data_IF_796742173633
#
_entry.id   IF_796742173633
#
_cell.length_a   1.000
_cell.length_b   1.000
_cell.length_c   1.000
_cell.angle_alpha   90.00
_cell.angle_beta   90.00
_cell.angle_gamma   90.00
#
_symmetry.space_group_name_H-M   'P 1'
#
loop_
_entity.id
_entity.type
_entity.pdbx_description
1 polymer ?
#
# COMPACT_ATOMS: atom_id res chain seq x y z
N UNK A 1 18.31 -16.90 0.05
CA UNK A 1 17.09 -16.66 0.59
C UNK A 1 16.51 -16.53 2.00
N UNK A 2 15.55 -16.34 2.81
CA UNK A 2 15.40 -16.67 3.94
C UNK A 2 14.95 -17.99 4.25
N UNK A 3 14.76 -18.08 5.30
CA UNK A 3 14.05 -19.57 5.75
C UNK A 3 12.95 -19.80 5.40
N UNK A 4 12.26 -20.59 4.57
CA UNK A 4 10.90 -21.13 3.91
C UNK A 4 9.78 -21.16 4.85
N UNK A 5 8.94 -20.72 4.85
CA UNK A 5 8.16 -20.16 5.73
C UNK A 5 6.53 -21.76 5.83
N UNK A 6 6.46 -22.31 6.90
CA UNK A 6 5.52 -23.71 7.00
C UNK A 6 4.28 -22.82 7.21
N UNK A 7 3.68 -22.65 5.83
CA UNK A 7 2.15 -22.15 5.66
C UNK A 7 0.95 -22.95 6.06
N UNK A 8 1.17 -24.43 6.68
CA UNK A 8 0.04 -24.65 7.23
C UNK A 8 0.02 -24.80 8.83
N UNK A 9 1.45 -24.81 9.29
CA UNK A 9 1.12 -24.02 10.82
C UNK A 9 0.82 -22.37 11.02
N UNK A 10 1.42 -21.58 10.09
CA UNK A 10 0.72 -20.40 10.05
C UNK A 10 -0.49 -20.50 9.96
N UNK A 11 -1.60 -20.79 9.22
CA UNK A 11 -2.37 -20.68 8.75
C UNK A 11 -3.24 -21.35 10.12
N UNK A 12 -3.15 -22.37 11.25
CA UNK A 12 -3.38 -22.66 13.01
C UNK A 12 -3.82 -21.31 13.75
N UNK A 13 -4.95 -20.65 13.83
CA UNK A 13 -5.27 -19.22 14.31
C UNK A 13 -4.66 -19.91 15.33
N UNK A 14 -5.17 -20.79 16.20
CA UNK A 14 -5.02 -21.66 17.70
C UNK A 14 -3.53 -21.68 18.24
N UNK A 15 -3.12 -21.41 17.42
CA UNK A 15 -1.23 -21.61 17.77
C UNK A 15 -0.94 -19.61 17.77
N UNK A 16 -1.53 -19.16 17.53
CA UNK A 16 -1.30 -17.55 17.85
C UNK A 16 -1.70 -16.90 19.04
N UNK A 17 -1.14 -16.41 19.75
CA UNK A 17 -1.18 -16.07 21.05
C UNK A 17 -1.08 -14.72 21.54
N UNK A 18 -1.97 -13.81 22.30
CA UNK A 18 -2.11 -12.86 22.11
C UNK A 18 -2.33 -11.97 23.43
N UNK A 19 -1.02 -11.36 23.87
CA UNK A 19 -1.36 -10.77 25.64
C UNK A 19 -0.92 -9.37 25.52
N UNK A 20 -1.57 -8.82 26.97
CA UNK A 20 -1.24 -7.30 27.06
C UNK A 20 -1.23 -7.34 28.67
N UNK A 21 -0.47 -6.56 29.14
CA UNK A 21 -0.22 -6.04 30.46
C UNK A 21 -1.67 -5.01 31.03
N UNK A 22 -1.47 -3.95 29.78
CA UNK A 22 -1.86 -2.88 29.96
C UNK A 22 -3.31 -3.44 29.86
N UNK A 23 -4.12 -4.01 29.11
CA UNK A 23 -5.54 -4.35 28.86
C UNK A 23 -5.88 -5.83 29.57
N UNK A 24 -6.38 -5.66 30.75
CA UNK A 24 -6.91 -7.27 31.51
C UNK A 24 -7.38 -8.17 30.88
N UNK A 25 -7.76 -7.80 29.75
CA UNK A 25 -9.03 -8.71 28.88
C UNK A 25 -8.70 -9.50 27.78
N UNK A 26 -7.03 -8.91 27.46
CA UNK A 26 -6.23 -10.01 26.82
C UNK A 26 -5.14 -10.94 27.32
N UNK A 27 -5.97 -11.37 28.65
CA UNK A 27 -4.73 -12.77 29.12
C UNK A 27 -4.74 -13.78 28.53
N UNK A 28 -3.47 -13.93 27.57
CA UNK A 28 -3.31 -14.83 26.30
C UNK A 28 -4.69 -15.29 25.66
N UNK A 29 -5.22 -14.91 25.29
CA UNK A 29 -6.18 -14.92 23.81
C UNK A 29 -5.79 -15.72 22.82
N UNK A 30 -6.52 -16.72 22.12
CA UNK A 30 -5.76 -17.13 20.81
C UNK A 30 -6.62 -16.43 19.77
N UNK A 31 -5.69 -16.56 18.83
CA UNK A 31 -6.17 -15.54 17.34
C UNK A 31 -7.39 -16.63 16.99
N UNK A 32 -8.92 -15.78 16.59
CA UNK A 32 -10.40 -16.76 16.10
C UNK A 32 -9.74 -17.18 14.04
N UNK A 33 -8.87 -16.36 13.73
CA UNK A 33 -8.71 -16.65 12.36
C UNK A 33 -7.22 -16.46 11.77
N UNK A 34 -6.43 -16.98 11.06
CA UNK A 34 -5.42 -16.65 10.73
C UNK A 34 -5.07 -16.80 9.01
N UNK A 35 -4.78 -15.42 8.37
CA UNK A 35 -4.79 -15.77 6.83
C UNK A 35 -3.46 -15.17 6.24
N UNK A 36 -2.95 -15.61 5.15
CA UNK A 36 -1.99 -14.87 4.38
C UNK A 36 -2.03 -14.74 3.20
N UNK A 37 -1.66 -13.71 2.80
CA UNK A 37 -1.04 -12.82 1.79
C UNK A 37 0.48 -12.77 1.41
N UNK A 38 1.08 -13.27 0.13
CA UNK A 38 2.19 -13.70 -0.22
C UNK A 38 2.05 -12.70 -1.48
N UNK A 39 3.56 -12.11 -1.38
CA UNK A 39 4.30 -11.39 -2.82
C UNK A 39 5.64 -11.52 -2.83
N UNK A 40 5.65 -11.87 -4.42
CA UNK A 40 7.24 -11.90 -4.84
C UNK A 40 7.46 -10.49 -4.85
N UNK A 41 9.29 -11.22 -4.10
CA UNK A 41 9.87 -9.90 -4.21
C UNK A 41 11.35 -9.70 -4.96
N UNK A 42 11.36 -10.72 -5.33
CA UNK A 42 12.76 -10.87 -5.97
C UNK A 42 12.61 -12.72 -6.74
N UNK A 43 13.36 -12.48 -7.95
CA UNK A 43 13.46 -13.84 -8.44
C UNK A 43 14.75 -14.24 -8.71
N UNK A 44 14.77 -15.46 -8.59
CA UNK A 44 16.92 -15.74 -9.21
C UNK A 44 16.24 -16.06 -10.81
N UNK A 45 17.90 -16.45 -11.49
CA UNK A 45 18.22 -17.06 -12.66
C UNK A 45 17.29 -18.15 -12.68
N UNK A 46 16.97 -18.90 -11.55
CA UNK A 46 16.22 -20.70 -11.90
C UNK A 46 14.46 -20.08 -11.92
N UNK A 47 13.78 -19.23 -11.74
CA UNK A 47 12.56 -18.82 -11.35
C UNK A 47 12.36 -19.02 -10.30
N UNK A 48 13.34 -19.29 -9.17
CA UNK A 48 12.60 -19.28 -7.90
C UNK A 48 12.82 -17.60 -6.85
N UNK A 49 11.21 -17.59 -6.34
CA UNK A 49 10.98 -16.55 -6.12
C UNK A 49 11.58 -16.50 -4.34
N UNK A 50 11.40 -15.27 -4.23
CA UNK A 50 11.72 -14.68 -2.41
C UNK A 50 10.52 -14.11 -2.23
N UNK A 51 9.57 -14.73 -1.62
CA UNK A 51 8.61 -14.17 -0.74
C UNK A 51 8.61 -13.44 0.42
N UNK A 52 7.71 -12.36 0.16
CA UNK A 52 7.13 -11.43 1.43
C UNK A 52 5.88 -12.33 2.07
N UNK A 53 5.81 -12.29 2.91
CA UNK A 53 4.69 -12.83 3.48
C UNK A 53 4.13 -12.60 4.81
N UNK A 54 2.69 -11.70 4.71
CA UNK A 54 1.57 -11.22 5.59
C UNK A 54 0.81 -11.54 6.06
N UNK A 55 0.80 -11.91 7.37
CA UNK A 55 -0.27 -12.98 8.11
C UNK A 55 -0.78 -11.92 8.80
N UNK A 56 -2.26 -12.14 8.49
CA UNK A 56 -3.66 -11.37 9.01
C UNK A 56 -3.75 -12.45 10.34
N UNK A 57 -4.11 -11.68 11.44
CA UNK A 57 -5.01 -12.93 12.73
C UNK A 57 -6.15 -11.67 12.94
N UNK A 58 -7.56 -12.74 12.97
CA UNK A 58 -8.50 -12.10 13.40
C UNK A 58 -8.47 -12.33 15.50
N UNK A 59 -8.61 -11.46 15.54
CA UNK A 59 -8.45 -11.04 17.01
C UNK A 59 -9.80 -11.30 17.72
N UNK A 60 -10.30 -12.27 18.87
CA UNK A 60 -11.33 -12.28 19.82
C UNK A 60 -11.95 -10.99 19.68
N UNK A 61 -11.13 -9.79 20.12
CA UNK A 61 -12.11 -8.88 20.66
C UNK A 61 -11.08 -7.52 19.98
N UNK A 62 -11.52 -6.21 20.16
CA UNK A 62 -11.06 -4.97 19.33
C UNK A 62 -9.75 -4.51 20.62
N UNK A 63 -8.79 -4.26 20.04
CA UNK A 63 -7.79 -3.59 20.85
C UNK A 63 -7.97 -2.31 21.57
N UNK A 64 -7.21 -1.74 22.41
CA UNK A 64 -7.91 -0.54 23.27
C UNK A 64 -6.70 0.13 22.82
N UNK A 65 -7.52 1.72 22.98
CA UNK A 65 -6.46 2.87 22.39
C UNK A 65 -5.56 2.63 23.51
N UNK A 66 -4.11 2.83 23.04
CA UNK A 66 -2.79 3.21 24.12
C UNK A 66 -2.38 1.68 24.26
N UNK A 67 -2.93 0.69 24.40
CA UNK A 67 -2.76 -0.05 25.17
C UNK A 67 -1.25 -1.07 24.56
N UNK A 68 -0.68 -1.33 24.91
CA UNK A 68 0.70 -2.24 24.42
C UNK A 68 -0.10 -3.92 24.14
N UNK A 69 0.25 -4.12 22.77
CA UNK A 69 0.12 -6.01 22.28
C UNK A 69 0.81 -6.53 22.09
N UNK A 70 1.66 -8.26 23.09
CA UNK A 70 2.71 -8.80 22.23
C UNK A 70 1.44 -10.21 21.33
N UNK A 71 2.37 -10.63 20.32
CA UNK A 71 1.63 -11.67 19.95
C UNK A 71 3.16 -12.37 19.88
N UNK A 72 2.31 -13.72 20.15
CA UNK A 72 3.90 -14.82 20.15
C UNK A 72 3.60 -15.69 18.97
N UNK A 73 4.87 -15.97 18.37
CA UNK A 73 4.77 -16.28 17.07
C UNK A 73 5.00 -18.01 17.38
N UNK A 74 4.19 -18.94 16.53
CA UNK A 74 4.22 -20.52 16.81
C UNK A 74 5.54 -20.56 16.30
N UNK A 75 6.09 -22.00 17.04
CA UNK A 75 7.64 -22.14 16.86
C UNK A 75 7.16 -23.12 15.60
N UNK A 76 8.87 -22.87 14.47
CA UNK A 76 9.21 -23.71 13.66
C UNK A 76 7.93 -23.42 12.31
N UNK A 77 7.34 -21.92 12.25
CA UNK A 77 7.33 -21.24 11.39
C UNK A 77 8.17 -20.98 10.60
N UNK A 78 8.98 -20.56 10.42
CA UNK A 78 10.28 -19.89 9.83
C UNK A 78 10.64 -18.84 10.11
N UNK A 79 9.96 -18.33 10.92
CA UNK A 79 10.14 -16.83 11.65
C UNK A 79 11.62 -16.72 12.03
N UNK A 80 12.11 -15.96 12.32
CA UNK A 80 13.58 -15.37 13.23
C UNK A 80 13.46 -14.92 14.51
N UNK A 81 11.61 -14.21 14.78
CA UNK A 81 11.55 -13.66 16.08
C UNK A 81 9.94 -15.22 16.99
N UNK A 82 10.18 -14.88 18.00
CA UNK A 82 8.73 -15.73 18.34
C UNK A 82 8.09 -14.54 18.87
N UNK A 83 8.53 -13.49 19.27
CA UNK A 83 7.27 -12.58 19.22
C UNK A 83 7.17 -10.89 18.57
N UNK A 84 6.36 -10.65 18.69
CA UNK A 84 6.35 -9.06 17.96
C UNK A 84 5.38 -8.38 18.64
N UNK A 85 5.83 -6.88 18.78
CA UNK A 85 4.59 -6.26 19.90
C UNK A 85 3.99 -5.18 19.00
N UNK A 86 2.90 -4.37 19.43
CA UNK A 86 2.28 -3.58 18.38
C UNK A 86 1.50 -2.84 19.88
N UNK A 87 1.48 -1.20 20.02
CA UNK A 87 1.41 -0.24 20.91
C UNK A 87 0.20 -0.09 19.66
N UNK A 88 -1.27 -0.12 20.41
CA UNK A 88 -2.34 0.16 19.48
C UNK A 88 -2.56 1.98 19.46
N UNK A 89 -2.44 2.64 18.72
CA UNK A 89 -2.71 3.81 18.70
C UNK A 89 -3.41 4.36 17.33
N UNK A 90 -4.82 4.29 16.77
CA UNK A 90 -5.29 4.63 15.98
C UNK A 90 -4.34 6.50 15.21
N UNK A 91 -3.83 7.25 15.97
CA UNK A 91 -2.75 8.26 15.13
C UNK A 91 -1.54 8.22 15.15
N UNK A 92 -1.37 7.31 14.89
CA UNK A 92 0.38 6.32 15.41
C UNK A 92 0.49 5.20 14.36
N UNK A 93 -0.76 4.01 14.34
CA UNK A 93 -0.37 2.88 14.06
C UNK A 93 -1.08 2.70 12.32
N UNK A 94 0.01 2.47 11.98
CA UNK A 94 -0.47 2.47 9.83
C UNK A 94 -1.48 0.92 10.04
N UNK A 95 -2.54 1.18 8.94
CA UNK A 95 -3.48 0.10 9.10
C UNK A 95 -3.32 0.05 7.25
N UNK A 96 -2.88 -0.46 6.54
CA UNK A 96 -3.28 -0.94 5.36
C UNK A 96 -4.67 -0.72 4.57
N UNK A 97 -5.29 -0.98 5.02
CA UNK A 97 -6.47 -0.49 4.84
C UNK A 97 -6.89 0.71 4.42
N UNK A 98 -6.28 1.90 5.15
CA UNK A 98 -6.30 3.32 4.76
C UNK A 98 -5.55 3.94 3.72
N UNK A 99 -6.55 4.05 2.53
CA UNK A 99 -6.07 4.23 1.51
C UNK A 99 -5.67 5.64 0.62
N UNK A 100 -4.51 6.64 0.67
CA UNK A 100 -4.91 7.99 0.21
C UNK A 100 -3.55 8.23 -1.08
N UNK A 101 -3.73 9.18 -2.09
CA UNK A 101 -2.92 9.36 -2.36
C UNK A 101 -1.05 9.57 -1.84
N UNK A 102 -0.30 9.24 -1.58
CA UNK A 102 0.89 9.03 -1.38
C UNK A 102 1.87 10.36 -1.47
N UNK A 103 1.59 10.52 -2.97
CA UNK A 103 2.25 11.58 -3.18
C UNK A 103 1.73 13.40 -2.65
N UNK A 104 0.33 13.37 -1.94
CA UNK A 104 -0.52 14.05 -1.64
C UNK A 104 -1.05 14.70 -2.50
N UNK A 105 -1.92 15.93 -1.91
CA UNK A 105 -2.75 16.18 -2.89
C UNK A 105 -2.64 18.26 -2.72
N UNK A 106 -3.46 18.55 -3.81
CA UNK A 106 -2.86 20.28 -3.92
C UNK A 106 -4.17 21.03 -2.88
N UNK A 107 -4.24 22.05 -2.49
CA UNK A 107 -5.03 22.69 -1.53
C UNK A 107 -6.19 23.01 -2.40
N UNK A 108 -6.00 23.33 -3.79
CA UNK A 108 -7.52 23.53 -4.21
C UNK A 108 -7.89 22.43 -5.02
N UNK A 109 -7.73 21.07 -4.71
CA UNK A 109 -8.29 20.11 -5.03
C UNK A 109 -9.97 20.36 -4.18
N UNK A 110 -10.79 20.09 -4.17
CA UNK A 110 -12.01 20.09 -3.53
C UNK A 110 -12.68 19.28 -2.75
N UNK A 111 -12.36 18.00 -2.77
CA UNK A 111 -12.02 16.26 -2.60
C UNK A 111 -10.99 16.08 -2.95
N UNK A 112 -10.48 15.35 -1.73
CA UNK A 112 -9.17 14.67 -1.73
C UNK A 112 -10.04 13.11 -1.45
N UNK A 113 -9.55 12.36 -2.39
CA UNK A 113 -10.73 10.73 -2.65
C UNK A 113 -9.10 10.01 -1.81
N UNK A 114 -9.81 9.50 -1.12
CA UNK A 114 -9.42 8.28 -0.20
C UNK A 114 -10.26 7.12 0.24
N UNK A 115 -10.03 6.02 0.39
CA UNK A 115 -10.62 4.52 0.38
C UNK A 115 -10.11 3.77 1.60
N UNK A 116 -11.23 3.28 2.26
CA UNK A 116 -11.10 2.19 3.02
C UNK A 116 -11.37 0.44 2.41
N UNK A 117 -10.06 -0.58 2.64
CA UNK A 117 -10.29 -2.06 1.99
C UNK A 117 -9.50 -2.45 2.38
N UNK A 118 -9.55 -3.69 2.20
CA UNK A 118 -7.83 -4.84 2.59
C UNK A 118 -8.81 -6.15 2.15
N UNK A 119 -7.62 -6.91 1.09
CA UNK A 119 -7.59 -7.78 0.48
C UNK A 119 -6.77 -9.00 1.28
N UNK A 120 -7.03 -9.64 2.50
CA UNK A 120 -6.44 -10.37 3.27
C UNK A 120 -5.56 -11.73 3.11
N UNK A 121 -5.40 -11.76 1.53
CA UNK A 121 -4.92 -13.00 0.39
C UNK A 121 -5.60 -13.93 1.01
N UNK A 122 -5.40 -15.49 1.23
CA UNK A 122 -6.41 -16.64 1.12
C UNK A 122 -7.71 -16.62 2.07
N UNK A 123 -7.64 -15.23 2.59
CA UNK A 123 -9.04 -14.77 3.59
C UNK A 123 -9.95 -14.20 2.80
N UNK A 124 -9.76 -13.44 1.77
CA UNK A 124 -10.49 -12.79 1.47
C UNK A 124 -10.48 -11.62 1.20
N UNK A 125 -11.88 -10.57 0.86
CA UNK A 125 -11.80 -9.46 1.79
C UNK A 125 -11.91 -9.10 3.14
N UNK A 126 -11.79 -7.88 3.59
CA UNK A 126 -12.38 -7.79 5.20
C UNK A 126 -13.25 -6.85 4.79
N UNK A 127 -14.61 -7.49 5.78
CA UNK A 127 -15.55 -6.47 6.03
C UNK A 127 -15.96 -5.44 6.81
N UNK A 128 -15.94 -4.16 6.29
CA UNK A 128 -16.01 -2.86 6.97
C UNK A 128 -17.70 -2.53 7.39
N UNK A 129 -18.44 -2.85 6.92
CA UNK A 129 -19.87 -2.95 7.20
C UNK A 129 -20.37 -2.38 8.41
N UNK A 130 -19.63 -2.88 9.66
CA UNK A 130 -19.50 -2.67 10.87
C UNK A 130 -18.77 -0.87 11.45
N UNK A 131 -18.38 -0.70 10.11
CA UNK A 131 -17.08 0.41 10.67
C UNK A 131 -18.30 1.56 9.61
N UNK A 132 -19.10 1.08 8.68
CA UNK A 132 -19.99 2.79 8.29
C UNK A 132 -20.22 4.03 9.55
N UNK A 133 -19.78 5.09 9.21
CA UNK A 133 -20.43 5.87 10.20
C UNK A 133 -19.40 6.47 11.10
N UNK A 134 -18.38 5.58 10.96
CA UNK A 134 -16.89 5.72 11.50
C UNK A 134 -16.31 7.22 11.34
N UNK A 135 -15.84 7.57 12.57
CA UNK A 135 -15.27 9.35 12.50
C UNK A 135 -14.08 9.11 11.71
N UNK A 136 -13.62 9.88 10.67
CA UNK A 136 -12.73 9.97 9.42
C UNK A 136 -11.98 11.39 9.89
N UNK A 137 -10.54 11.21 10.47
CA UNK A 137 -10.18 12.48 11.18
C UNK A 137 -8.42 12.60 9.94
N UNK A 138 -8.85 13.79 10.08
CA UNK A 138 -7.43 14.28 9.64
C UNK A 138 -6.04 15.03 10.33
N UNK A 139 -5.05 14.44 10.92
CA UNK A 139 -4.08 14.49 11.88
C UNK A 139 -2.86 14.99 10.86
N UNK A 140 -2.56 16.04 11.78
CA UNK A 140 -1.16 17.00 11.43
C UNK A 140 0.00 15.91 12.17
N UNK A 141 0.54 15.86 11.36
CA UNK A 141 1.99 15.27 11.77
C UNK A 141 2.98 16.23 12.88
N UNK A 142 3.12 17.69 12.38
CA UNK A 142 4.00 18.10 13.01
C UNK A 142 3.57 19.19 13.91
N UNK A 143 1.80 19.20 14.80
CA UNK A 143 1.53 19.70 14.93
C UNK A 143 0.51 18.98 16.18
N UNK A 144 0.46 17.84 15.81
CA UNK A 144 -0.62 16.78 16.53
C UNK A 144 -2.29 17.23 16.18
N UNK A 145 -2.34 18.05 15.75
CA UNK A 145 -3.77 19.09 15.31
C UNK A 145 -4.54 17.67 15.21
N UNK A 146 -5.94 17.49 15.54
CA UNK A 146 -6.46 16.40 15.01
C UNK A 146 -8.07 17.26 14.90
N UNK A 147 -8.50 16.87 13.14
CA UNK A 147 -9.91 17.34 12.67
C UNK A 147 -10.89 15.97 12.10
N UNK A 148 -11.90 16.31 12.97
CA UNK A 148 -12.60 15.71 11.84
C UNK A 148 -13.15 15.93 10.76
N UNK A 149 -12.97 15.38 9.66
CA UNK A 149 -13.19 15.44 8.25
C UNK A 149 -13.79 14.97 7.32
N UNK A 150 -14.97 13.93 8.30
CA UNK A 150 -15.83 12.91 7.21
C UNK A 150 -16.12 11.54 8.27
N UNK A 151 -16.17 10.95 7.17
CA UNK A 151 -17.27 9.59 8.37
C UNK A 151 -17.33 8.32 6.99
N UNK A 152 -17.09 7.04 7.63
CA UNK A 152 -17.06 5.93 6.43
C UNK A 152 -18.23 5.79 5.76
N UNK A 153 -18.51 5.85 4.35
CA UNK A 153 -19.27 5.70 3.69
C UNK A 153 -19.03 4.47 2.88
N UNK A 154 -20.09 3.33 2.84
CA UNK A 154 -19.88 2.45 1.72
C UNK A 154 -19.85 3.09 0.20
N UNK A 155 -18.79 2.34 -0.63
CA UNK A 155 -19.26 3.22 -1.71
C UNK A 155 -19.41 2.08 -2.91
N UNK A 156 -18.26 0.97 -2.67
CA UNK A 156 -18.65 -0.12 -4.11
C UNK A 156 -18.48 -1.60 -3.24
N UNK A 157 -19.40 -2.23 -4.13
CA UNK A 157 -19.51 -3.53 -3.64
C UNK A 157 -18.54 -4.24 -4.56
N UNK A 158 -17.17 -5.73 -4.16
CA UNK A 158 -17.00 -6.25 -4.51
C UNK A 158 -17.09 -7.13 -5.79
N UNK A 159 -18.67 -7.41 -5.78
CA UNK A 159 -19.47 -7.99 -7.68
C UNK A 159 -19.31 -6.64 -8.49
N UNK A 160 -19.31 -5.50 -8.12
CA UNK A 160 -19.00 -4.68 -9.62
C UNK A 160 -17.64 -4.94 -9.96
N UNK A 161 -18.03 -4.87 -11.22
CA UNK A 161 -15.96 -4.73 -12.19
C UNK A 161 -15.98 -3.97 -12.87
N UNK A 162 -15.22 -3.63 -13.26
CA UNK A 162 -14.78 -2.74 -14.26
C UNK A 162 -14.38 -3.52 -15.81
N UNK A 163 -15.07 -2.98 -16.45
CA UNK A 163 -15.23 -2.78 -17.99
C UNK A 163 -13.42 -3.23 -18.52
N UNK A 164 -12.72 -2.34 -18.49
CA UNK A 164 -11.45 -2.36 -18.82
C UNK A 164 -10.91 -3.62 -18.34
N UNK A 165 -10.41 -4.05 -16.99
CA UNK A 165 -10.59 -5.28 -16.63
C UNK A 165 -11.52 -6.79 -16.79
N UNK A 166 -11.30 -6.84 -17.68
CA UNK A 166 -12.02 -7.81 -18.75
C UNK A 166 -13.41 -8.67 -17.43
N UNK A 167 -13.81 -7.49 -16.71
CA UNK A 167 -15.29 -8.00 -16.10
C UNK A 167 -14.96 -8.42 -14.61
N UNK A 168 -13.46 -7.97 -14.00
CA UNK A 168 -12.92 -8.10 -12.76
C UNK A 168 -12.88 -7.09 -12.11
N UNK A 169 -13.40 -7.45 -10.44
CA UNK A 169 -13.04 -6.48 -9.52
C UNK A 169 -11.54 -6.46 -9.49
N UNK A 170 -10.70 -5.35 -9.84
CA UNK A 170 -9.45 -5.36 -9.43
C UNK A 170 -9.21 -5.55 -7.93
N UNK A 171 -10.01 -4.54 -7.43
CA UNK A 171 -9.29 -4.61 -5.80
C UNK A 171 -9.68 -6.10 -4.89
N UNK A 172 -10.84 -6.74 -4.95
CA UNK A 172 -11.11 -7.95 -4.62
C UNK A 172 -11.94 -7.95 -3.39
N UNK A 173 -12.21 -6.54 -3.19
CA UNK A 173 -12.78 -5.90 -2.04
C UNK A 173 -14.41 -5.31 -2.31
N UNK A 174 -14.76 -5.03 -1.39
CA UNK A 174 -15.77 -3.79 -0.88
C UNK A 174 -15.15 -3.18 -1.06
N UNK A 175 -15.41 -1.43 -1.17
CA UNK A 175 -14.63 -0.44 -0.57
C UNK A 175 -16.15 0.76 -0.15
N UNK A 176 -14.83 1.20 0.84
CA UNK A 176 -15.59 2.08 1.85
C UNK A 176 -15.28 3.85 1.67
N UNK A 177 -15.78 4.36 0.89
CA UNK A 177 -14.96 5.49 1.05
C UNK A 177 -15.11 6.35 2.48
N UNK A 178 -13.93 7.36 2.23
CA UNK A 178 -13.36 8.33 2.91
C UNK A 178 -12.34 9.52 3.18
N UNK A 179 -13.18 9.92 1.50
CA UNK A 179 -12.68 11.20 0.91
C UNK A 179 -12.80 12.31 2.27
N UNK A 180 -11.99 13.30 1.66
CA UNK A 180 -12.43 14.23 3.04
C UNK A 180 -12.16 15.96 1.99
N UNK A 181 -12.17 16.92 2.86
CA UNK A 181 -12.01 18.25 2.31
C UNK A 181 -11.03 18.82 3.62
N UNK A 182 -9.54 19.52 2.80
CA UNK A 182 -8.40 20.00 3.75
C UNK A 182 -7.77 21.03 2.49
N UNK A 183 -7.74 22.69 3.17
CA UNK A 183 -6.85 23.44 2.02
C UNK A 183 -5.71 23.99 2.56
N UNK A 184 -5.46 23.45 3.95
CA UNK A 184 -4.62 24.11 4.73
C UNK A 184 -3.14 23.42 4.49
N UNK A 185 -2.07 23.98 3.86
CA UNK A 185 -0.85 22.93 3.34
C UNK A 185 0.08 22.20 4.85
N UNK A 186 0.59 21.54 5.07
CA UNK A 186 1.08 20.74 5.91
C UNK A 186 1.08 18.92 5.37
N UNK A 187 1.71 18.15 6.50
CA UNK A 187 1.98 16.61 6.45
C UNK A 187 1.00 16.56 7.43
N UNK A 188 0.17 15.40 6.84
CA UNK A 188 -0.53 15.01 7.51
C UNK A 188 -1.16 13.61 7.57
N UNK A 189 -1.85 12.83 8.19
CA UNK A 189 -2.49 11.39 7.85
C UNK A 189 -3.75 11.40 8.00
N UNK A 190 -4.00 10.69 7.40
CA UNK A 190 -5.93 10.21 7.10
C UNK A 190 -6.29 9.03 8.37
N UNK A 191 -6.75 9.60 9.79
CA UNK A 191 -6.98 8.58 10.81
C UNK A 191 -8.65 8.30 10.52
N UNK A 192 -8.59 6.66 10.42
CA UNK A 192 -10.10 6.20 10.55
C UNK A 192 -10.24 5.40 12.25
N UNK A 193 -11.41 6.14 12.81
CA UNK A 193 -12.00 5.50 14.22
C UNK A 193 -11.47 4.09 13.99
N UNK A 194 -11.50 3.31 15.13
CA UNK A 194 -11.10 2.09 15.92
C UNK A 194 -10.28 1.44 14.35
N UNK A 195 -9.80 1.78 13.33
CA UNK A 195 -8.98 1.37 12.11
C UNK A 195 -7.20 1.23 12.76
N UNK A 196 -7.20 2.75 12.03
CA UNK A 196 -5.89 3.75 12.47
C UNK A 196 -5.59 4.39 11.12
N UNK A 197 -4.16 4.43 11.28
CA UNK A 197 -4.08 5.93 10.17
C UNK A 197 -3.40 5.65 8.62
N UNK A 198 -3.67 6.07 7.89
CA UNK A 198 -2.71 6.22 6.68
C UNK A 198 -1.33 6.19 6.61
N UNK A 199 -0.49 5.82 5.93
CA UNK A 199 0.88 6.64 5.23
C UNK A 199 0.99 7.79 5.39
N UNK A 200 1.75 8.95 5.90
CA UNK A 200 1.82 10.37 5.70
C UNK A 200 1.96 10.57 4.42
N UNK A 201 0.74 11.82 4.55
CA UNK A 201 1.12 12.78 3.04
C UNK A 201 1.17 14.33 3.09
N UNK A 202 1.05 14.61 2.15
CA UNK A 202 1.14 16.27 1.73
C UNK A 202 0.37 17.38 0.85
N UNK A 203 -0.22 18.09 1.54
CA UNK A 203 -1.23 19.16 0.89
C UNK A 203 0.03 19.95 0.70
N UNK A 204 0.22 20.52 -0.45
CA UNK A 204 0.47 21.69 -1.02
C UNK A 204 0.80 21.64 -2.84
N UNK A 205 1.16 22.70 -3.09
CA UNK A 205 1.12 22.95 -4.17
C UNK A 205 2.03 22.65 -5.20
N UNK A 206 2.94 22.08 -4.95
CA UNK A 206 3.91 21.32 -5.47
C UNK A 206 4.58 19.49 -5.17
N UNK A 207 3.42 18.87 -4.78
CA UNK A 207 2.63 17.50 -4.89
C UNK A 207 3.26 16.62 -5.95
N UNK A 208 3.00 17.49 -7.29
CA UNK A 208 2.96 16.61 -8.02
C UNK A 208 4.84 17.01 -8.82
N UNK A 209 5.11 18.06 -8.70
CA UNK A 209 6.52 18.66 -9.30
C UNK A 209 7.31 17.47 -9.71
N UNK A 210 7.86 16.72 -8.44
CA UNK A 210 8.48 15.65 -8.34
C UNK A 210 8.34 14.48 -9.44
N UNK A 211 7.37 13.82 -8.74
CA UNK A 211 6.57 12.90 -10.26
C UNK A 211 6.51 13.55 -11.70
N UNK A 212 6.35 14.65 -11.74
CA UNK A 212 6.49 15.49 -12.96
C UNK A 212 7.89 15.14 -13.52
N UNK A 213 8.61 15.89 -13.23
CA UNK A 213 10.55 15.89 -13.04
C UNK A 213 10.66 14.51 -13.87
N UNK A 214 10.50 13.74 -12.58
CA UNK A 214 11.35 12.28 -13.58
C UNK A 214 10.69 11.38 -14.61
N UNK A 215 9.14 11.98 -15.04
CA UNK A 215 8.48 11.30 -15.97
C UNK A 215 9.08 12.18 -17.08
N UNK A 216 9.44 13.11 -16.97
CA UNK A 216 9.96 14.07 -18.06
C UNK A 216 11.76 13.84 -18.20
N UNK A 217 12.31 13.39 -17.38
CA UNK A 217 14.09 13.07 -17.14
C UNK A 217 13.62 11.45 -18.14
N UNK A 218 12.31 10.45 -17.94
CA UNK A 218 11.92 9.54 -18.32
C UNK A 218 12.28 9.51 -19.78
N UNK A 219 11.73 10.52 -20.01
CA UNK A 219 11.90 10.56 -22.25
C UNK A 219 13.28 11.21 -22.69
N UNK A 220 14.05 12.28 -21.56
CA UNK A 220 15.34 12.39 -21.71
C UNK A 220 16.36 11.35 -22.03
N UNK A 221 16.12 10.35 -21.25
CA UNK A 221 16.44 8.84 -21.35
C UNK A 221 16.15 7.73 -22.44
N UNK A 222 15.23 8.34 -23.30
CA UNK A 222 14.50 7.29 -23.78
C UNK A 222 15.02 8.28 -25.23
N UNK A 223 15.46 8.92 -25.41
CA UNK A 223 15.94 9.39 -26.44
C UNK A 223 17.39 8.67 -27.11
N UNK A 224 17.51 8.55 -28.54
CA UNK A 224 18.65 7.36 -29.00
C UNK A 224 19.30 7.66 -30.11
N UNK A 225 19.28 9.19 -30.82
CA UNK A 225 19.82 9.84 -31.62
C UNK A 225 21.05 11.13 -31.70
N UNK A 226 21.08 11.40 -29.88
CA UNK A 226 21.30 12.33 -28.72
C UNK A 226 22.23 11.36 -27.72
N UNK A 227 23.37 11.97 -27.28
CA UNK A 227 23.78 11.40 -26.42
C UNK A 227 23.43 11.92 -25.38
N UNK A 228 23.86 10.59 -23.86
CA UNK A 228 23.19 11.10 -22.56
C UNK A 228 24.72 11.69 -21.87
N UNK A 229 24.40 13.01 -21.63
CA UNK A 229 26.10 13.12 -20.59
C UNK A 229 25.87 12.40 -19.21
N UNK A 230 27.11 12.63 -19.26
CA UNK A 230 27.74 12.24 -17.27
C UNK A 230 26.98 13.27 -16.40
N UNK A 231 26.96 14.63 -17.04
CA UNK A 231 26.77 15.93 -16.12
C UNK A 231 25.78 15.83 -16.19
N UNK A 232 24.73 15.00 -16.19
CA UNK A 232 23.11 15.20 -16.19
C UNK A 232 22.87 14.09 -15.50
N UNK A 233 23.36 12.61 -15.64
CA UNK A 233 23.05 11.50 -15.42
C UNK A 233 24.55 10.70 -14.84
N UNK A 234 24.36 9.25 -13.70
CA UNK A 234 25.31 9.06 -13.57
C UNK A 234 25.09 7.70 -14.27
N UNK A 235 24.64 7.10 -15.40
CA UNK A 235 24.42 6.71 -16.84
C UNK A 235 24.26 7.09 -17.90
N UNK A 236 25.80 7.36 -18.25
CA UNK A 236 25.77 8.07 -19.29
C UNK A 236 25.68 7.39 -20.76
N UNK A 237 25.34 7.43 -22.03
CA UNK A 237 25.01 6.61 -23.06
C UNK A 237 25.55 7.73 -24.38
N UNK A 238 26.07 6.88 -24.84
CA UNK A 238 27.03 7.27 -26.88
C UNK A 238 25.43 7.26 -27.27
N UNK A 239 25.24 7.95 -28.37
CA UNK A 239 24.13 7.81 -29.56
C UNK A 239 24.07 6.64 -29.94
N UNK A 240 22.79 6.32 -30.38
CA UNK A 240 22.54 5.08 -31.16
C UNK A 240 21.35 5.16 -32.20
N UNK A 241 21.57 4.29 -32.80
CA UNK A 241 20.81 4.47 -34.51
C UNK A 241 21.19 5.23 -35.12
N UNK A 242 22.30 6.18 -35.02
CA UNK A 242 22.66 6.82 -35.96
C UNK A 242 23.85 6.03 -36.61
N UNK A 243 23.73 6.76 -38.82
CA UNK A 243 24.80 5.46 -39.26
C UNK A 243 26.57 5.63 -38.64
N UNK A 244 27.24 7.03 -38.44
CA UNK A 244 28.25 7.42 -37.83
C UNK A 244 28.69 6.79 -36.78
N UNK A 245 28.02 6.32 -35.66
CA UNK A 245 28.08 5.73 -34.65
C UNK A 245 28.03 3.92 -34.75
N UNK A 246 27.01 3.33 -35.22
CA UNK A 246 26.86 2.15 -34.99
C UNK A 246 27.39 1.91 -36.76
N UNK A 247 28.40 0.74 -36.53
CA UNK A 247 29.03 0.55 -38.01
C UNK A 247 28.62 -0.54 -38.54
N UNK A 248 27.86 -1.40 -37.40
CA UNK A 248 27.08 -2.83 -38.24
C UNK A 248 26.25 -2.18 -39.07
N UNK A 249 25.76 -0.93 -39.09
CA UNK A 249 24.12 -0.36 -39.24
C UNK A 249 23.07 -0.85 -38.42
N UNK A 250 21.29 -0.53 -38.89
CA UNK A 250 20.51 -0.75 -38.28
C UNK A 250 19.30 -0.94 -39.53
N UNK A 251 18.62 -1.22 -39.39
CA UNK A 251 17.39 -1.73 -40.04
C UNK A 251 16.19 -1.00 -39.80
N UNK A 252 15.71 0.42 -40.39
CA UNK A 252 14.19 1.05 -39.80
C UNK A 252 13.43 0.41 -40.70
N UNK A 253 12.24 -0.42 -39.82
CA UNK A 253 11.28 -1.00 -40.81
C UNK A 253 10.49 0.07 -40.49
N UNK A 254 9.59 0.40 -41.68
CA UNK A 254 8.14 1.09 -42.02
C UNK A 254 7.50 0.59 -41.61
N UNK A 255 6.31 0.88 -40.44
CA UNK A 255 5.14 0.70 -39.76
C UNK A 255 4.12 1.43 -40.15
N UNK A 256 3.56 0.77 -40.67
CA UNK A 256 1.79 1.37 -40.93
C UNK A 256 0.90 1.86 -39.51
N UNK A 257 0.85 2.91 -39.26
CA UNK A 257 0.34 3.35 -37.41
C UNK A 257 -0.89 2.71 -37.95
N UNK A 258 -1.26 1.47 -37.25
CA UNK A 258 -3.06 1.30 -37.15
C UNK A 258 -3.57 2.44 -36.30
N UNK A 259 -4.47 2.56 -36.73
CA UNK A 259 -5.06 3.65 -36.07
C UNK A 259 -5.35 3.15 -34.85
N UNK A 260 -5.48 3.18 -33.78
CA UNK A 260 -5.55 2.99 -32.17
C UNK A 260 -7.36 3.62 -32.32
N UNK A 261 -7.69 2.58 -32.16
CA UNK A 261 -9.10 2.53 -32.24
C UNK A 261 -10.29 3.45 -32.44
N UNK A 262 -10.99 3.98 -33.06
CA UNK A 262 -12.35 4.96 -32.60
C UNK A 262 -13.14 4.63 -31.23
#
# INVERSE_FOLDING_TARGET
FGKKLDTEKVGKADTWIISSADDKSYGNKKAIAAWRKSKPMNTDNTLTSELDHWIFLQLPQSMKQGCTYTVSIPNGIGADIDKAEVKFDIWNSHSESVHVNILGYTPQEKIKAADLYLWLGDGGQRNYSSFEGKKVYLYNVKTGKKSKVGEVKFWKPASEYEKEANKKNMTGSDVWNIDFKATTPGRYRLVVEDVGCSMDFDINNNVYFQPFHYSVRGYYYMRLGEPIDSAITPVPRQPMFIPEVDPIGFTVYKTDLHPWHP
#
